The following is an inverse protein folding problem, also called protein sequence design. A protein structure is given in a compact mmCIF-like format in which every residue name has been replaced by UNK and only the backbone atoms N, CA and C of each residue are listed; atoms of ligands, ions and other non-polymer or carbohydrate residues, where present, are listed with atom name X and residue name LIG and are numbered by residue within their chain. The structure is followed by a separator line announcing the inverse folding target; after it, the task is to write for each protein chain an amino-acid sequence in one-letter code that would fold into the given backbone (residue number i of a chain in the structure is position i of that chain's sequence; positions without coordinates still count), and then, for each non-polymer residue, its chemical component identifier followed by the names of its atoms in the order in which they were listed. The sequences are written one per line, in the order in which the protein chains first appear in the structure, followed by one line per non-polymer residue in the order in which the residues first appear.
data_IF_027983283069
#
_entry.id   IF_027983283069
#
_cell.length_a   1.000
_cell.length_b   1.000
_cell.length_c   1.000
_cell.angle_alpha   90.00
_cell.angle_beta   90.00
_cell.angle_gamma   90.00
#
_symmetry.space_group_name_H-M   'P 1'
#
loop_
_entity.id
_entity.type
_entity.pdbx_description
1 polymer ?
#
# COMPACT_ATOMS: atom_id res chain seq x y z
N UNK A 1 11.92 -15.61 3.88
CA UNK A 1 11.94 -14.37 3.39
C UNK A 1 10.76 -15.14 2.35
N UNK A 2 9.57 -13.95 1.31
CA UNK A 2 9.26 -14.01 0.22
C UNK A 2 10.05 -13.06 -0.13
N UNK A 3 9.99 -13.29 -1.85
CA UNK A 3 10.70 -12.62 -2.46
C UNK A 3 9.79 -11.22 -3.36
N UNK A 4 10.04 -10.01 -3.48
CA UNK A 4 9.52 -8.99 -4.11
C UNK A 4 8.56 -9.40 -5.67
N UNK A 5 8.87 -10.29 -5.91
CA UNK A 5 8.25 -10.50 -7.29
C UNK A 5 6.59 -11.79 -6.76
N UNK A 6 7.02 -12.12 -5.33
CA UNK A 6 6.05 -13.08 -4.90
C UNK A 6 4.71 -12.71 -4.20
N UNK A 7 5.27 -11.75 -3.53
CA UNK A 7 4.35 -10.10 -2.66
C UNK A 7 3.79 -9.89 -3.74
N UNK A 8 4.25 -9.24 -4.77
CA UNK A 8 3.67 -8.62 -5.49
C UNK A 8 2.41 -9.84 -6.83
N UNK A 9 2.59 -10.78 -6.94
CA UNK A 9 2.22 -11.82 -7.63
C UNK A 9 0.68 -12.67 -6.22
N UNK A 10 0.70 -12.67 -5.08
CA UNK A 10 -0.17 -12.89 -3.99
C UNK A 10 -1.44 -11.70 -4.06
N UNK A 11 -0.42 -10.04 -4.03
CA UNK A 11 -1.29 -9.21 -3.89
C UNK A 11 -2.33 -8.96 -5.29
N UNK A 12 -1.67 -9.69 -6.36
CA UNK A 12 -2.32 -9.24 -7.84
C UNK A 12 -3.48 -10.88 -7.72
N UNK A 13 -3.00 -11.54 -7.15
CA UNK A 13 -4.23 -13.39 -7.29
C UNK A 13 -5.23 -12.58 -6.39
N UNK A 14 -4.69 -11.95 -4.96
CA UNK A 14 -5.88 -11.47 -3.70
C UNK A 14 -6.98 -10.41 -4.73
N UNK A 15 -6.67 -9.76 -5.06
CA UNK A 15 -7.85 -8.76 -6.01
C UNK A 15 -8.09 -9.31 -7.06
N UNK A 16 -7.71 -10.30 -8.01
CA UNK A 16 -8.44 -10.84 -8.31
C UNK A 16 -9.17 -11.76 -8.37
N UNK A 17 -9.51 -12.36 -6.77
CA UNK A 17 -10.48 -13.40 -5.89
C UNK A 17 -11.62 -12.22 -5.62
N UNK A 18 -10.75 -10.93 -5.02
CA UNK A 18 -12.09 -9.98 -4.75
C UNK A 18 -13.11 -9.36 -5.87
N UNK A 19 -12.40 -8.93 -7.08
CA UNK A 19 -12.96 -9.26 -8.33
C UNK A 19 -14.42 -9.62 -8.91
N UNK A 20 -13.91 -11.29 -8.36
CA UNK A 20 -15.38 -12.23 -8.52
C UNK A 20 -16.29 -12.10 -7.62
N UNK A 21 -15.65 -12.22 -6.03
CA UNK A 21 -17.11 -11.84 -4.82
C UNK A 21 -17.77 -10.45 -4.96
N UNK A 22 -16.86 -9.72 -5.66
CA UNK A 22 -17.92 -8.37 -6.14
C UNK A 22 -18.39 -8.64 -7.33
N UNK A 23 -18.58 -9.73 -7.91
CA UNK A 23 -19.32 -8.94 -9.13
C UNK A 23 -20.19 -10.18 -9.48
N UNK A 24 -20.68 -10.89 -8.21
CA UNK A 24 -21.61 -12.44 -7.80
C UNK A 24 -21.88 -12.24 -6.53
N UNK A 25 -23.62 -12.65 -6.18
CA UNK A 25 -23.75 -12.88 -4.95
C UNK A 25 -23.15 -14.42 -4.16
N UNK A 26 -23.01 -15.18 -4.98
CA UNK A 26 -22.10 -16.42 -4.47
C UNK A 26 -21.06 -16.73 -5.63
N UNK A 27 -19.96 -17.04 -4.74
CA UNK A 27 -18.95 -17.97 -5.74
C UNK A 27 -18.17 -19.04 -5.09
N UNK A 28 -18.72 -20.00 -6.18
CA UNK A 28 -17.56 -21.56 -5.84
C UNK A 28 -16.36 -21.61 -5.56
N UNK A 29 -15.62 -21.90 -4.96
CA UNK A 29 -14.81 -21.92 -4.11
C UNK A 29 -13.79 -23.49 -3.58
N UNK A 30 -12.68 -23.54 -3.75
CA UNK A 30 -11.87 -24.91 -2.90
C UNK A 30 -11.53 -24.07 -1.49
N UNK A 31 -11.55 -24.41 -0.59
CA UNK A 31 -11.13 -24.36 0.58
C UNK A 31 -9.99 -25.59 0.62
N UNK A 32 -9.02 -24.86 1.50
CA UNK A 32 -7.88 -26.04 1.76
C UNK A 32 -8.04 -26.35 3.36
N UNK A 33 -7.93 -27.50 3.70
CA UNK A 33 -8.33 -28.54 4.84
C UNK A 33 -7.16 -29.13 4.83
N UNK A 34 -6.60 -29.25 5.91
CA UNK A 34 -5.41 -30.31 6.59
C UNK A 34 -4.98 -30.86 5.47
N UNK A 35 -3.91 -30.13 3.98
CA UNK A 35 -4.01 -30.82 2.82
C UNK A 35 -4.69 -31.49 2.28
N UNK A 36 -6.11 -31.20 2.31
CA UNK A 36 -7.26 -31.74 1.67
C UNK A 36 -7.58 -30.34 0.97
N UNK A 37 -8.39 -30.63 -0.09
CA UNK A 37 -8.94 -29.63 -0.80
C UNK A 37 -10.71 -29.74 -0.56
N UNK A 38 -11.75 -28.92 -0.05
CA UNK A 38 -13.61 -29.32 -0.29
C UNK A 38 -13.76 -27.98 -1.44
N UNK A 39 -15.07 -28.56 -2.01
CA UNK A 39 -15.60 -27.81 -2.36
C UNK A 39 -16.54 -26.63 -1.83
N UNK A 40 -16.91 -25.49 -1.93
CA UNK A 40 -17.55 -24.92 -1.14
C UNK A 40 -18.49 -23.45 -2.11
N UNK A 41 -19.44 -23.12 -1.40
CA UNK A 41 -20.13 -21.65 -2.12
C UNK A 41 -19.63 -20.83 -0.86
N UNK A 42 -19.16 -19.57 -1.48
CA UNK A 42 -18.69 -18.65 -0.54
C UNK A 42 -20.10 -17.28 -1.04
N UNK A 43 -20.69 -16.88 -0.30
CA UNK A 43 -21.20 -16.01 -0.09
C UNK A 43 -20.77 -14.63 -0.04
N UNK A 44 -21.19 -13.44 -1.14
CA UNK A 44 -20.51 -12.57 -1.49
C UNK A 44 -20.36 -11.61 -0.68
N UNK A 45 -19.55 -11.20 0.47
CA UNK A 45 -20.20 -10.22 1.52
C UNK A 45 -19.03 -9.53 2.37
N UNK A 46 -18.84 -8.80 3.20
CA UNK A 46 -17.39 -8.23 4.11
C UNK A 46 -16.56 -8.98 4.33
N UNK A 47 -15.55 -9.24 3.46
CA UNK A 47 -14.60 -10.17 3.77
C UNK A 47 -13.81 -9.49 5.28
N UNK A 48 -12.86 -10.65 5.55
CA UNK A 48 -11.97 -10.58 6.79
C UNK A 48 -10.38 -10.32 6.44
N UNK A 49 -10.26 -8.75 6.85
CA UNK A 49 -9.17 -8.39 6.62
C UNK A 49 -8.06 -8.58 7.95
N UNK A 50 -7.12 -9.32 7.52
CA UNK A 50 -5.73 -9.31 9.25
C UNK A 50 -5.34 -7.92 9.18
N UNK A 51 -5.28 -7.32 10.38
CA UNK A 51 -4.79 -6.14 10.73
C UNK A 51 -3.60 -5.84 11.80
N UNK A 52 -2.95 -7.44 11.90
CA UNK A 52 -1.81 -7.39 12.94
C UNK A 52 -2.21 -7.93 14.57
N UNK A 53 -1.44 -8.69 15.09
CA UNK A 53 -1.37 -9.06 16.11
C UNK A 53 -2.83 -9.93 16.72
N UNK A 54 -3.20 -11.26 15.80
CA UNK A 54 -3.98 -12.08 16.24
C UNK A 54 -5.28 -11.47 15.16
N UNK A 55 -5.29 -9.96 15.38
CA UNK A 55 -6.76 -9.56 15.10
C UNK A 55 -7.18 -9.10 13.64
N UNK A 56 -8.76 -9.71 13.43
CA UNK A 56 -8.73 -9.32 11.94
C UNK A 56 -10.54 -8.28 12.28
N UNK A 57 -10.37 -7.78 10.95
CA UNK A 57 -11.86 -6.64 10.95
C UNK A 57 -12.58 -6.80 9.60
N UNK A 58 -13.47 -6.83 9.57
CA UNK A 58 -15.18 -7.47 8.38
C UNK A 58 -14.94 -5.75 7.68
N UNK A 59 -14.60 -5.81 6.46
CA UNK A 59 -14.47 -4.60 5.90
C UNK A 59 -15.33 -5.18 4.02
N UNK A 60 -15.97 -4.29 3.66
CA UNK A 60 -16.21 -4.26 2.52
C UNK A 60 -15.12 -4.64 1.27
N UNK A 61 -15.26 -5.41 0.44
CA UNK A 61 -13.97 -5.70 -0.80
C UNK A 61 -13.60 -4.69 -1.50
N UNK A 62 -14.48 -3.39 -1.59
CA UNK A 62 -13.18 -2.37 -2.68
C UNK A 62 -12.76 -1.69 -1.57
N UNK A 63 -13.23 -1.49 -0.07
CA UNK A 63 -11.97 -0.71 0.85
C UNK A 63 -11.16 -1.78 1.00
N UNK A 64 -10.90 -3.13 0.97
CA UNK A 64 -9.77 -3.84 0.74
C UNK A 64 -8.87 -4.21 -0.86
N UNK A 65 -9.90 -3.93 -1.53
CA UNK A 65 -8.82 -3.53 -3.01
C UNK A 65 -7.99 -2.84 -2.76
N UNK A 66 -8.93 -0.91 -2.18
CA UNK A 66 -8.22 -0.25 -2.34
C UNK A 66 -6.97 -0.04 -1.76
N UNK A 67 -6.61 -1.06 -0.72
CA UNK A 67 -5.53 -1.27 0.62
C UNK A 67 -4.27 -1.92 -0.28
N UNK A 68 -4.94 -3.31 -0.76
CA UNK A 68 -4.04 -4.27 -1.86
C UNK A 68 -3.13 -3.27 -2.52
N UNK A 69 -4.22 -2.50 -3.48
CA UNK A 69 -3.58 -1.92 -4.69
C UNK A 69 -2.43 -0.67 -4.09
N UNK A 70 -2.86 -0.35 -2.54
CA UNK A 70 -1.55 0.92 -2.36
C UNK A 70 -0.44 0.14 -1.57
N UNK A 71 -0.80 -1.40 -1.45
CA UNK A 71 0.76 -2.31 -0.71
C UNK A 71 0.75 -2.82 -2.36
N UNK A 72 0.41 -2.75 -3.39
CA UNK A 72 0.85 -3.60 -4.81
C UNK A 72 2.22 -2.23 -5.42
N UNK A 73 1.47 -0.92 -5.35
CA UNK A 73 1.81 0.21 -5.52
C UNK A 73 3.75 0.10 -4.91
N UNK A 74 3.62 0.66 -3.48
CA UNK A 74 4.46 0.31 -2.68
C UNK A 74 5.80 -0.83 -2.83
N UNK A 75 5.11 -2.08 -2.85
CA UNK A 75 6.07 -3.56 -3.40
C UNK A 75 6.93 -3.04 -5.01
N UNK A 76 6.02 -2.57 -5.59
CA UNK A 76 6.56 -2.27 -7.20
C UNK A 76 7.71 -1.17 -6.77
N UNK A 77 7.75 -0.06 -6.36
CA UNK A 77 8.37 1.15 -6.33
C UNK A 77 9.37 0.52 -5.78
N UNK A 78 9.36 0.05 -4.10
CA UNK A 78 10.69 -0.39 -3.43
C UNK A 78 11.24 -1.50 -4.34
N UNK A 79 11.07 -2.62 -4.91
CA UNK A 79 11.34 -3.50 -6.75
C UNK A 79 12.00 -2.79 -7.30
N UNK A 80 11.61 -1.26 -7.90
CA UNK A 80 11.89 -0.57 -8.80
C UNK A 80 13.24 0.32 -8.31
N UNK A 81 13.32 0.85 -7.02
CA UNK A 81 14.53 0.99 -6.41
C UNK A 81 15.50 0.48 -6.22
N UNK A 82 15.56 -0.94 -5.48
CA UNK A 82 16.53 -1.72 -5.72
C UNK A 82 17.16 -2.05 -6.83
N UNK A 83 16.68 -1.70 -8.30
CA UNK A 83 17.59 -1.99 -9.25
C UNK A 83 18.20 -0.71 -9.43
N UNK A 84 18.59 0.41 -8.36
CA UNK A 84 19.43 1.38 -8.64
C UNK A 84 20.07 1.35 -7.26
N UNK A 85 21.21 0.81 -7.02
CA UNK A 85 22.05 0.79 -6.85
C UNK A 85 22.79 1.42 -6.68
N UNK A 86 24.01 2.84 -6.61
CA UNK A 86 25.03 3.63 -7.22
C UNK A 86 25.81 3.37 -7.88
N UNK A 87 26.42 4.03 -9.05
CA UNK A 87 27.83 3.67 -9.43
C UNK A 87 28.59 4.94 -8.77
N UNK A 88 29.81 4.49 -9.06
CA UNK A 88 30.49 5.17 -7.03
C UNK A 88 30.86 6.80 -7.36
N UNK A 89 30.83 6.95 -6.33
CA UNK A 89 31.50 8.08 -5.97
C UNK A 89 33.12 8.59 -6.36
N UNK A 90 33.71 9.19 -7.44
CA UNK A 90 35.09 9.74 -7.31
C UNK A 90 35.10 10.74 -6.99
N UNK A 91 36.66 10.72 -6.35
CA UNK A 91 36.44 12.38 -5.71
C UNK A 91 37.63 12.86 -6.46
N UNK A 92 37.17 14.47 -6.46
CA UNK A 92 37.95 15.72 -6.56
C UNK A 92 37.65 16.92 -5.68
N UNK A 93 39.21 17.76 -5.24
CA UNK A 93 38.65 18.16 -4.62
C UNK A 93 38.82 19.90 -4.98
N UNK A 94 38.21 20.99 -3.31
CA UNK A 94 38.13 22.25 -3.91
C UNK A 94 39.14 23.20 -3.69
N UNK A 95 38.78 24.76 -3.73
CA UNK A 95 37.27 25.41 -4.01
C UNK A 95 37.71 26.34 -5.47
N UNK A 96 37.66 27.73 -5.59
CA UNK A 96 37.68 28.54 -4.19
C UNK A 96 36.42 29.33 -4.76
N UNK A 97 35.61 30.34 -4.08
CA UNK A 97 35.06 30.87 -3.85
C UNK A 97 34.90 32.70 -4.59
N UNK A 98 33.88 32.91 -5.85
CA UNK A 98 33.54 34.38 -5.84
C UNK A 98 32.76 35.01 -5.45
N UNK A 99 32.12 35.81 -5.03
CA UNK A 99 30.64 36.93 -5.27
C UNK A 99 30.08 37.53 -6.25
N UNK A 100 29.14 37.16 -6.79
CA UNK A 100 28.37 38.25 -7.36
C UNK A 100 27.18 38.22 -7.02
N UNK A 101 25.87 39.45 -7.55
CA UNK A 101 24.63 39.73 -6.85
C UNK A 101 23.38 39.19 -7.59
N UNK A 102 22.77 38.31 -6.82
CA UNK A 102 21.42 38.90 -6.37
C UNK A 102 20.47 38.47 -8.06
N UNK A 103 19.84 37.34 -8.11
CA UNK A 103 18.58 37.37 -8.09
C UNK A 103 17.87 36.36 -7.92
N UNK A 104 16.54 36.55 -7.79
CA UNK A 104 15.34 35.09 -7.04
C UNK A 104 15.80 33.94 -7.49
N UNK A 105 15.89 32.95 -6.29
CA UNK A 105 15.81 31.32 -6.35
C UNK A 105 14.48 30.87 -6.75
N UNK A 106 14.36 29.96 -7.63
CA UNK A 106 12.94 29.63 -8.01
C UNK A 106 12.85 28.75 -7.39
N UNK A 107 11.06 28.14 -6.99
CA UNK A 107 10.27 27.17 -6.53
C UNK A 107 11.24 25.57 -5.76
N UNK A 108 10.39 25.45 -4.75
CA UNK A 108 10.53 24.42 -4.45
C UNK A 108 11.30 23.53 -2.97
N UNK A 109 10.89 23.71 -1.84
CA UNK A 109 11.38 23.24 -0.39
C UNK A 109 10.15 22.31 0.16
N UNK A 110 9.99 21.44 0.90
CA UNK A 110 9.70 20.40 1.45
C UNK A 110 8.63 21.10 2.03
N UNK A 111 7.23 21.04 2.03
CA UNK A 111 6.20 21.36 3.12
C UNK A 111 5.29 19.95 3.56
N UNK A 112 5.99 20.13 5.07
CA UNK A 112 5.42 18.64 5.78
C UNK A 112 3.97 18.62 5.73
N UNK A 113 3.16 17.55 4.95
CA UNK A 113 2.31 16.72 5.76
C UNK A 113 1.71 17.12 6.68
N UNK A 114 1.00 18.05 7.36
CA UNK A 114 0.64 18.58 8.45
C UNK A 114 -1.19 18.48 8.71
N UNK A 115 -1.69 17.39 9.15
CA UNK A 115 -2.40 16.87 9.50
C UNK A 115 -3.01 17.74 10.56
N UNK A 116 -3.84 19.08 9.92
CA UNK A 116 -4.93 19.31 11.46
C UNK A 116 -5.83 18.59 11.98
N UNK A 117 -5.90 18.03 12.94
CA UNK A 117 -7.41 17.60 13.45
C UNK A 117 -7.87 18.35 14.17
N UNK A 118 -9.38 18.77 13.81
CA UNK A 118 -10.40 19.57 14.29
C UNK A 118 -11.19 19.16 14.99
N UNK A 119 -10.73 18.93 16.53
CA UNK A 119 -11.75 17.94 17.37
C UNK A 119 -13.06 18.76 17.23
N UNK A 120 -14.03 18.33 17.29
CA UNK A 120 -15.59 19.28 17.41
C UNK A 120 -16.40 18.75 18.75
N UNK A 121 -16.10 19.49 20.06
CA UNK A 121 -16.80 19.10 20.53
C UNK A 121 -18.24 19.38 20.89
N UNK A 122 -18.88 18.31 20.45
CA UNK A 122 -20.18 18.32 20.91
C UNK A 122 -21.07 18.35 22.13
N UNK A 123 -20.92 19.48 22.58
CA UNK A 123 -21.41 19.96 23.76
C UNK A 123 -22.67 20.18 24.00
N UNK A 124 -24.13 19.10 23.57
CA UNK A 124 -25.34 18.87 23.68
C UNK A 124 -25.97 18.51 24.69
N UNK A 125 -25.98 19.49 26.03
CA UNK A 125 -26.84 18.41 27.33
C UNK A 125 -28.19 19.63 27.22
N UNK A 126 -28.99 19.46 27.16
CA UNK A 126 -30.23 20.10 27.41
C UNK A 126 -31.08 19.13 27.31
#
# INVERSE_FOLDING_TARGET
MAEPSDVAAELRATMGALDRVMTRAEVEAMATVSSAYVGCSAESGPVMQYIGAGYYAKRAPLVVKGALERQLAKATADAAAEKQEPEAKEKTAPPPVRHSMRAQPCTTTQESDTIEIIERYDSSDE
#
